data_IF_546244114574
#
_entry.id   IF_546244114574
#
_cell.length_a   1.000
_cell.length_b   1.000
_cell.length_c   1.000
_cell.angle_alpha   90.00
_cell.angle_beta   90.00
_cell.angle_gamma   90.00
#
_symmetry.space_group_name_H-M   'P 1'
#
loop_
_entity.id
_entity.type
_entity.pdbx_description
1 polymer ?
#
# COMPACT_ATOMS: atom_id res chain seq x y z
N UNK A 1 2.94 -18.05 -6.82
CA UNK A 1 2.04 -17.24 -8.07
C UNK A 1 1.89 -15.72 -7.76
N UNK A 2 2.89 -14.78 -8.17
CA UNK A 2 3.04 -13.68 -7.26
C UNK A 2 1.61 -12.59 -8.01
N UNK A 3 0.22 -12.70 -7.88
CA UNK A 3 -0.35 -11.53 -8.89
C UNK A 3 -0.02 -10.45 -8.89
N UNK A 4 0.87 -9.89 -10.15
CA UNK A 4 1.49 -8.81 -10.39
C UNK A 4 0.05 -7.76 -10.47
N UNK A 5 -0.85 -7.96 -10.25
CA UNK A 5 -2.36 -7.58 -10.40
C UNK A 5 -1.51 -5.80 -11.07
N UNK A 6 -1.58 -5.16 -12.23
CA UNK A 6 -1.30 -3.81 -13.19
C UNK A 6 -0.97 -3.05 -12.43
N UNK A 7 -0.07 -2.55 -11.92
CA UNK A 7 0.66 -1.54 -11.18
C UNK A 7 -0.16 -0.58 -12.28
N UNK A 8 -0.83 0.25 -12.51
CA UNK A 8 -1.46 1.65 -12.93
C UNK A 8 -0.24 2.29 -13.33
N UNK A 9 0.50 2.27 -14.88
CA UNK A 9 1.42 3.33 -15.11
C UNK A 9 1.57 4.62 -14.89
N UNK A 10 0.58 4.74 -13.94
CA UNK A 10 0.29 6.45 -13.46
C UNK A 10 0.63 6.42 -12.09
N UNK A 11 1.74 7.49 -11.98
CA UNK A 11 2.58 7.98 -10.74
C UNK A 11 1.20 8.72 -10.16
N UNK A 12 0.52 8.02 -9.05
CA UNK A 12 -0.54 8.82 -8.02
C UNK A 12 -0.80 10.37 -8.09
N UNK A 13 -1.59 10.96 -7.95
CA UNK A 13 -1.61 12.85 -8.03
C UNK A 13 -2.68 12.72 -6.82
N UNK A 14 -2.88 14.41 -5.89
CA UNK A 14 -3.89 14.44 -5.74
C UNK A 14 -5.55 14.01 -6.04
N UNK A 15 -5.98 13.27 -5.38
CA UNK A 15 -7.39 13.39 -5.43
C UNK A 15 -7.24 12.29 -6.36
N UNK A 16 -6.60 11.23 -6.87
CA UNK A 16 -6.91 10.18 -8.01
C UNK A 16 -7.29 9.09 -6.40
N UNK A 17 -8.11 8.73 -6.92
CA UNK A 17 -8.33 6.54 -6.11
C UNK A 17 -6.83 6.22 -5.54
N UNK A 18 -6.33 6.03 -4.92
CA UNK A 18 -5.15 4.90 -4.42
C UNK A 18 -5.30 3.51 -4.93
N UNK A 19 -4.04 3.27 -5.64
CA UNK A 19 -3.64 2.31 -6.57
C UNK A 19 -4.11 1.05 -5.17
N UNK A 20 -4.92 0.14 -5.70
CA UNK A 20 -4.78 -1.29 -4.77
C UNK A 20 -4.14 -2.07 -4.40
N UNK A 21 -3.81 -2.40 -3.34
CA UNK A 21 -2.29 -3.26 -2.98
C UNK A 21 -2.59 -4.02 -2.11
N UNK A 22 -1.81 -5.66 -2.41
CA UNK A 22 -2.18 -6.57 -1.40
C UNK A 22 -0.64 -6.89 -0.98
N UNK A 23 -0.53 -7.35 0.61
CA UNK A 23 1.13 -7.67 0.45
C UNK A 23 0.94 -8.35 1.85
N UNK A 24 2.19 -9.32 2.70
CA UNK A 24 2.30 -9.69 3.77
C UNK A 24 2.72 -8.79 4.66
N UNK A 25 2.52 -8.69 5.77
CA UNK A 25 3.07 -7.53 6.96
C UNK A 25 2.98 -8.49 7.81
N UNK A 26 3.72 -7.98 9.25
CA UNK A 26 3.82 -8.62 10.09
C UNK A 26 2.78 -8.97 11.37
N UNK A 27 1.46 -8.66 10.77
CA UNK A 27 0.14 -9.46 11.23
C UNK A 27 -0.38 -10.18 9.93
N UNK A 28 0.26 -10.20 9.19
CA UNK A 28 -0.10 -11.44 8.29
C UNK A 28 -1.02 -10.85 6.83
N UNK A 29 -1.61 -11.47 6.00
CA UNK A 29 -2.29 -10.33 4.40
C UNK A 29 -2.58 -9.24 5.36
N UNK A 30 -2.15 -8.33 4.09
CA UNK A 30 -3.02 -7.15 4.29
C UNK A 30 -3.24 -6.58 3.19
N UNK A 31 -4.37 -5.39 2.65
CA UNK A 31 -5.07 -4.98 1.63
C UNK A 31 -5.62 -3.73 1.37
N UNK A 32 -5.47 -2.57 0.98
CA UNK A 32 -5.59 -1.20 0.90
C UNK A 32 -7.39 -1.36 0.80
N UNK A 33 -8.04 -2.59 0.44
CA UNK A 33 -9.99 -2.66 0.03
C UNK A 33 -10.07 -2.57 1.19
N UNK A 34 -9.56 -3.43 2.42
CA UNK A 34 -9.86 -3.76 3.93
C UNK A 34 -10.21 -2.99 4.41
N UNK A 35 -9.75 -1.15 4.29
CA UNK A 35 -9.62 0.03 4.71
C UNK A 35 -10.80 0.70 4.22
N UNK A 36 -10.94 0.73 2.98
CA UNK A 36 -11.74 1.61 2.11
C UNK A 36 -12.85 1.83 3.08
N UNK A 37 -13.66 3.57 3.21
CA UNK A 37 -14.69 3.83 3.09
C UNK A 37 -15.04 3.58 5.22
N UNK A 38 -14.03 3.06 5.70
CA UNK A 38 -14.09 2.77 7.17
C UNK A 38 -13.40 3.88 7.85
N UNK A 39 -12.04 4.02 7.22
CA UNK A 39 -11.30 5.24 8.15
C UNK A 39 -10.16 6.02 7.28
N UNK A 40 -9.82 6.96 7.56
CA UNK A 40 -8.75 7.57 7.07
C UNK A 40 -7.36 6.85 6.98
N UNK A 41 -6.65 6.51 5.82
CA UNK A 41 -5.86 5.35 5.55
C UNK A 41 -3.89 6.36 5.10
N UNK A 42 -2.60 6.24 6.05
CA UNK A 42 -1.81 7.03 5.59
C UNK A 42 -0.57 5.62 5.37
N UNK A 43 -0.45 5.36 4.32
CA UNK A 43 1.09 4.80 4.28
C UNK A 43 2.57 5.29 3.91
N UNK A 44 3.32 4.93 4.47
CA UNK A 44 4.77 5.45 4.82
C UNK A 44 5.70 4.27 4.76
N UNK A 45 6.66 5.03 3.81
CA UNK A 45 7.58 4.05 3.51
C UNK A 45 8.90 4.15 4.20
N UNK A 46 9.79 4.02 4.51
CA UNK A 46 10.93 3.82 5.10
C UNK A 46 12.24 3.08 4.32
N UNK A 47 13.44 3.58 4.77
CA UNK A 47 15.05 2.41 3.82
C UNK A 47 14.94 1.27 4.52
N UNK A 48 14.87 0.84 5.41
CA UNK A 48 15.35 -0.81 5.96
C UNK A 48 14.73 -0.32 7.37
N UNK A 49 14.85 -1.75 7.72
CA UNK A 49 15.15 -1.91 9.55
C UNK A 49 16.34 -2.04 9.99
N UNK A 50 16.22 -1.29 11.32
CA UNK A 50 17.78 -1.05 12.04
C UNK A 50 18.56 -0.19 11.55
N UNK A 51 18.24 0.63 10.50
CA UNK A 51 19.05 2.03 10.15
C UNK A 51 19.05 3.13 11.07
N UNK A 52 20.50 4.03 11.22
CA UNK A 52 19.83 4.96 11.99
C UNK A 52 19.67 6.41 11.28
N UNK A 53 18.90 7.16 11.35
CA UNK A 53 18.09 8.12 10.71
C UNK A 53 18.89 9.20 10.37
#
# INVERSE_FOLDING_TARGET
>A
MVALGSIGTKTPAAGDPAPPFEAPSTVGQIRLTDFQGKKHVVLAFYFADFTPG
#
